data_IF_468763538092
#
_entry.id   IF_468763538092
#
_cell.length_a   1.000
_cell.length_b   1.000
_cell.length_c   1.000
_cell.angle_alpha   90.00
_cell.angle_beta   90.00
_cell.angle_gamma   90.00
#
_symmetry.space_group_name_H-M   'P 1'
#
loop_
_entity.id
_entity.type
_entity.pdbx_description
1 polymer ?
#
# COMPACT_ATOMS: atom_id res chain seq x y z
N UNK A 1 -21.03 -0.34 5.60
CA UNK A 1 -19.70 0.14 5.96
C UNK A 1 -18.81 -1.02 6.12
N UNK A 2 -17.35 -0.66 5.45
CA UNK A 2 -16.45 -1.63 5.11
C UNK A 2 -15.56 -0.79 6.84
N UNK A 3 -15.60 -1.36 6.99
CA UNK A 3 -14.30 -1.21 8.39
C UNK A 3 -12.97 -1.80 7.82
N UNK A 4 -12.55 -1.33 6.92
CA UNK A 4 -10.65 -1.39 7.10
C UNK A 4 -10.32 -2.14 8.58
N UNK A 5 -9.53 -2.92 8.49
CA UNK A 5 -9.31 -3.03 9.83
C UNK A 5 -8.46 -1.91 10.64
N UNK A 6 -9.56 -2.04 11.84
CA UNK A 6 -9.73 -0.89 12.79
C UNK A 6 -8.54 -0.31 12.38
N UNK A 7 -9.23 1.36 12.17
CA UNK A 7 -8.22 2.19 12.00
C UNK A 7 -6.90 2.34 12.75
N UNK A 8 -5.91 2.04 12.50
CA UNK A 8 -4.80 1.90 13.68
C UNK A 8 -3.84 3.17 13.35
N UNK A 9 -3.86 4.00 12.88
CA UNK A 9 -3.51 5.70 13.55
C UNK A 9 -4.57 6.18 13.59
N UNK A 10 -4.72 7.07 14.66
CA UNK A 10 -5.74 8.57 14.91
C UNK A 10 -5.16 9.59 14.16
N UNK A 11 -5.90 9.63 12.82
CA UNK A 11 -5.97 10.45 11.79
C UNK A 11 -6.40 11.67 11.86
N UNK A 12 -6.30 12.80 12.63
CA UNK A 12 -6.82 13.98 12.71
C UNK A 12 -6.78 14.99 11.88
N UNK A 13 -8.00 15.69 11.19
CA UNK A 13 -8.19 16.44 10.31
C UNK A 13 -7.41 18.09 11.23
N UNK A 14 -6.01 18.66 10.50
CA UNK A 14 -5.89 19.65 11.15
C UNK A 14 -6.11 21.16 9.43
N UNK A 15 -7.38 22.11 10.12
CA UNK A 15 -7.69 22.88 8.90
C UNK A 15 -6.76 24.53 8.94
N UNK A 16 -5.51 24.30 9.40
CA UNK A 16 -4.55 25.37 8.95
C UNK A 16 -3.91 24.80 8.20
N UNK A 17 -3.30 23.91 8.00
CA UNK A 17 -2.49 23.02 6.68
C UNK A 17 -3.53 22.50 5.62
N UNK A 18 -4.90 22.33 5.72
CA UNK A 18 -5.78 21.27 4.82
C UNK A 18 -5.28 19.98 4.49
N UNK A 19 -4.73 19.38 6.08
CA UNK A 19 -4.29 17.83 5.95
C UNK A 19 -4.93 17.10 7.27
N UNK A 20 -5.05 15.79 6.56
CA UNK A 20 -5.14 14.86 7.76
C UNK A 20 -3.49 14.26 8.23
N UNK A 21 -3.43 14.40 9.92
CA UNK A 21 -2.30 14.39 10.50
C UNK A 21 -2.43 12.89 11.43
N UNK A 22 -1.27 12.42 11.41
CA UNK A 22 -1.21 11.00 12.22
C UNK A 22 0.19 11.21 13.04
N UNK A 23 0.30 10.52 14.13
CA UNK A 23 1.70 10.40 14.81
C UNK A 23 1.93 8.56 15.17
N UNK A 24 2.64 7.92 14.16
CA UNK A 24 3.78 7.04 14.46
C UNK A 24 5.27 6.99 14.27
N UNK A 25 5.81 6.16 15.12
CA UNK A 25 7.31 6.09 15.40
C UNK A 25 8.23 7.07 16.03
N UNK A 26 7.34 8.13 16.62
CA UNK A 26 8.07 8.98 16.81
C UNK A 26 7.72 10.43 16.13
N UNK A 27 7.58 10.03 14.45
CA UNK A 27 7.22 11.19 13.51
C UNK A 27 5.54 11.69 13.37
N UNK A 28 5.52 12.94 12.89
CA UNK A 28 4.39 13.24 12.18
C UNK A 28 4.27 12.84 10.60
N UNK A 29 3.13 11.89 10.27
CA UNK A 29 2.75 11.62 8.90
C UNK A 29 1.43 12.30 8.43
N UNK A 30 1.26 12.67 7.49
CA UNK A 30 0.30 13.72 6.74
C UNK A 30 0.39 13.44 5.36
N UNK A 31 -1.16 13.41 5.23
CA UNK A 31 -1.82 13.28 3.90
C UNK A 31 -2.90 14.50 3.20
N UNK A 32 -2.34 14.77 1.98
CA UNK A 32 -3.14 15.89 1.35
C UNK A 32 -4.47 15.82 0.26
N UNK A 33 -5.07 16.70 0.27
CA UNK A 33 -5.84 16.53 -1.15
C UNK A 33 -5.18 17.63 -2.17
N UNK A 34 -5.19 17.23 -3.49
CA UNK A 34 -4.68 17.53 -4.45
C UNK A 34 -6.01 17.71 -5.71
N UNK A 35 -6.94 18.60 -5.76
CA UNK A 35 -7.93 18.59 -6.56
C UNK A 35 -6.90 18.81 -8.12
N UNK A 36 -7.86 18.94 -8.53
CA UNK A 36 -7.27 18.70 -10.37
C UNK A 36 -6.68 19.76 -10.73
N UNK A 37 -6.56 21.42 -10.15
CA UNK A 37 -5.87 22.39 -10.41
C UNK A 37 -4.69 22.27 -10.02
N UNK A 38 -4.03 22.08 -8.63
CA UNK A 38 -3.40 21.51 -7.89
C UNK A 38 -2.68 20.52 -8.07
N UNK A 39 -3.39 19.11 -8.59
CA UNK A 39 -2.59 18.21 -8.90
C UNK A 39 -1.95 18.68 -10.56
N UNK A 40 -2.56 19.29 -11.48
CA UNK A 40 -2.23 19.60 -12.64
C UNK A 40 -0.91 20.68 -12.96
N UNK A 41 -0.83 21.78 -11.80
CA UNK A 41 0.14 22.58 -11.78
C UNK A 41 1.87 22.17 -11.19
N UNK A 42 1.60 21.01 -10.40
CA UNK A 42 2.45 20.14 -9.63
C UNK A 42 2.64 19.06 -10.74
N UNK A 43 2.55 18.30 -11.59
CA UNK A 43 2.62 17.51 -12.58
C UNK A 43 2.05 16.14 -11.66
N UNK A 44 1.42 15.90 -10.40
CA UNK A 44 0.57 14.98 -10.55
C UNK A 44 -0.23 14.70 -10.63
N UNK A 45 -1.17 13.40 -10.48
CA UNK A 45 -2.33 13.21 -10.24
C UNK A 45 -3.38 12.99 -9.43
N UNK A 46 -4.45 13.90 -9.79
CA UNK A 46 -5.64 14.47 -8.55
C UNK A 46 -6.21 13.23 -7.75
N UNK A 47 -6.33 13.15 -6.63
CA UNK A 47 -6.23 12.24 -5.30
C UNK A 47 -5.78 13.09 -3.68
N UNK A 48 -5.70 11.86 -3.21
CA UNK A 48 -4.88 12.14 -1.97
C UNK A 48 -3.34 11.66 -1.97
N UNK A 49 -2.70 12.62 -0.96
CA UNK A 49 -1.26 11.95 -1.27
C UNK A 49 -0.65 11.58 -0.16
N UNK A 50 0.27 11.35 0.02
CA UNK A 50 1.40 11.07 1.46
C UNK A 50 1.93 12.26 0.95
N UNK A 51 2.48 13.34 2.45
CA UNK A 51 3.32 14.33 2.17
C UNK A 51 4.59 13.13 3.07
N UNK A 52 5.67 12.91 2.62
CA UNK A 52 7.24 12.80 2.63
C UNK A 52 7.90 13.80 2.92
N UNK A 53 9.20 13.42 3.49
CA UNK A 53 10.05 14.46 3.99
C UNK A 53 11.25 13.90 2.43
N UNK A 54 11.83 14.83 1.99
CA UNK A 54 12.47 14.71 0.52
C UNK A 54 14.04 14.07 1.16
N UNK A 55 15.14 14.27 0.73
CA UNK A 55 16.68 13.75 0.37
C UNK A 55 17.35 14.97 1.90
N UNK A 56 16.50 16.16 1.67
CA UNK A 56 16.59 17.41 2.75
C UNK A 56 15.76 17.49 4.02
N UNK A 57 15.06 16.67 4.17
CA UNK A 57 14.12 16.82 4.85
C UNK A 57 12.93 17.88 4.82
N UNK A 58 12.74 17.76 3.83
CA UNK A 58 12.06 19.21 3.12
C UNK A 58 10.31 18.11 2.97
N UNK A 59 9.03 18.95 3.42
CA UNK A 59 8.33 17.81 2.99
C UNK A 59 7.73 18.54 1.44
N UNK A 60 7.69 17.59 0.55
CA UNK A 60 7.14 17.05 -0.29
C UNK A 60 6.34 16.05 -0.67
N UNK A 61 5.32 16.37 -2.25
CA UNK A 61 4.15 15.85 -2.07
C UNK A 61 4.76 14.10 -2.31
N UNK A 62 4.53 13.07 -2.14
CA UNK A 62 4.58 11.48 -2.18
C UNK A 62 3.18 11.17 -3.35
N UNK A 63 3.24 9.85 -2.77
CA UNK A 63 2.94 8.98 -3.84
C UNK A 63 0.96 9.62 -3.65
N UNK A 64 0.50 9.05 -4.86
CA UNK A 64 -1.23 9.00 -4.55
C UNK A 64 -1.76 8.05 -4.03
N UNK A 65 -2.36 8.32 -2.52
CA UNK A 65 -3.23 7.19 -1.91
C UNK A 65 -4.49 6.65 -2.35
N UNK A 66 -5.24 7.33 -3.15
CA UNK A 66 -6.22 7.06 -3.70
C UNK A 66 -7.04 8.48 -4.46
N UNK A 67 -8.62 8.17 -4.31
CA UNK A 67 -9.43 9.14 -5.03
C UNK A 67 -10.34 9.52 -3.53
N UNK A 68 -10.49 8.81 -2.83
CA UNK A 68 -11.40 9.04 -1.20
C UNK A 68 -10.47 9.06 0.31
N UNK A 69 -10.79 9.86 0.60
CA UNK A 69 -9.88 10.11 2.00
C UNK A 69 -9.84 9.00 2.92
N UNK A 70 -11.00 8.37 2.98
CA UNK A 70 -10.85 6.80 3.77
C UNK A 70 -9.63 5.69 3.45
N UNK A 71 -10.03 5.92 1.64
CA UNK A 71 -8.63 5.33 1.12
C UNK A 71 -7.41 5.29 1.08
N UNK A 72 -7.44 6.74 1.22
CA UNK A 72 -5.98 7.36 1.80
C UNK A 72 -5.80 7.22 2.90
N UNK A 73 -5.99 7.36 3.94
CA UNK A 73 -5.91 6.90 5.24
C UNK A 73 -5.48 5.64 5.26
N UNK A 74 -6.22 4.74 4.83
CA UNK A 74 -5.95 3.19 4.90
C UNK A 74 -5.09 3.00 4.09
N UNK A 75 -4.12 3.52 3.12
CA UNK A 75 -2.77 3.33 2.27
C UNK A 75 -1.74 4.00 3.31
N UNK A 76 -2.33 5.11 3.57
CA UNK A 76 -0.85 5.84 4.26
C UNK A 76 -0.63 5.04 5.46
N UNK A 77 -1.62 4.22 6.47
CA UNK A 77 -1.50 3.01 7.72
C UNK A 77 -0.56 1.82 7.11
N UNK A 78 -1.23 1.32 6.07
CA UNK A 78 -0.02 0.26 5.06
C UNK A 78 1.55 0.95 4.92
N UNK A 79 1.39 2.00 4.31
CA UNK A 79 2.95 2.35 3.90
C UNK A 79 3.55 2.79 5.62
N UNK A 80 2.87 3.21 6.48
CA UNK A 80 3.72 4.07 7.85
C UNK A 80 4.38 3.03 8.64
N UNK A 81 3.30 1.92 8.39
CA UNK A 81 3.61 1.18 9.38
C UNK A 81 5.00 -0.46 8.41
N UNK A 82 4.66 -0.18 7.47
CA UNK A 82 5.15 -1.61 6.71
C UNK A 82 6.52 -0.86 6.47
N UNK A 83 7.48 -1.80 6.86
CA UNK A 83 9.03 -1.28 6.51
C UNK A 83 8.91 -2.24 4.86
N UNK A 84 9.34 -1.22 3.94
CA UNK A 84 9.47 -1.65 2.67
C UNK A 84 10.64 -1.52 2.79
N UNK A 85 11.88 -2.82 2.61
CA UNK A 85 12.43 -3.51 1.50
C UNK A 85 12.65 -2.88 0.28
N UNK A 86 13.96 -1.89 0.02
CA UNK A 86 14.02 -1.59 -1.23
C UNK A 86 14.77 -2.58 -2.87
N UNK A 87 13.78 -3.65 -2.90
CA UNK A 87 13.87 -4.68 -3.74
C UNK A 87 13.65 -4.36 -4.94
N UNK A 88 13.91 -3.65 -6.06
CA UNK A 88 13.76 -3.49 -7.12
C UNK A 88 13.36 -4.61 -8.06
N UNK A 89 13.31 -5.49 -7.92
CA UNK A 89 12.52 -7.22 -8.12
C UNK A 89 11.52 -7.26 -8.33
N UNK A 90 10.51 -6.51 -7.02
CA UNK A 90 9.31 -6.53 -6.77
C UNK A 90 8.26 -5.09 -6.30
N UNK A 91 7.09 -5.24 -6.87
CA UNK A 91 6.66 -3.65 -7.32
C UNK A 91 6.44 -3.50 -5.15
N UNK A 92 6.60 -1.87 -4.93
CA UNK A 92 6.32 -1.23 -4.18
C UNK A 92 5.12 -1.47 -3.44
N UNK A 93 4.63 -1.47 -2.40
CA UNK A 93 3.51 -1.52 -1.65
C UNK A 93 3.10 -0.66 -2.01
N UNK A 94 3.23 0.87 -1.91
CA UNK A 94 3.02 2.25 -2.34
C UNK A 94 2.22 1.84 -3.58
N UNK A 95 3.05 1.56 -4.56
CA UNK A 95 2.48 1.22 -6.14
C UNK A 95 1.21 0.39 -6.56
N UNK A 96 1.54 -0.69 -5.88
CA UNK A 96 -0.11 -1.49 -5.67
C UNK A 96 -0.95 -1.37 -4.98
N UNK A 97 -0.80 0.15 -3.98
CA UNK A 97 -2.18 0.93 -3.60
C UNK A 97 -2.54 1.89 -4.24
N UNK A 98 -1.85 2.52 -4.84
CA UNK A 98 -2.41 3.75 -5.91
C UNK A 98 -2.58 3.50 -6.70
N UNK A 99 -2.24 2.89 -7.38
CA UNK A 99 -2.33 2.85 -8.89
C UNK A 99 -3.39 1.95 -9.65
N UNK A 100 -3.63 1.03 -9.38
CA UNK A 100 -4.37 -0.08 -9.73
C UNK A 100 -4.03 -0.88 -11.06
N UNK A 101 -3.10 -1.68 -11.02
CA UNK A 101 -2.91 -2.74 -11.81
C UNK A 101 -1.20 -1.65 -12.79
N UNK A 102 -0.26 -1.82 -11.79
CA UNK A 102 0.90 -1.53 -12.68
C UNK A 102 1.46 -3.33 -12.74
N UNK A 103 1.84 -3.54 -13.86
CA UNK A 103 2.77 -4.86 -14.30
C UNK A 103 4.05 -5.08 -13.81
N UNK A 104 4.41 -6.12 -13.04
CA UNK A 104 6.01 -6.17 -12.48
C UNK A 104 6.51 -7.36 -13.10
N UNK A 105 7.55 -7.61 -13.51
CA UNK A 105 8.57 -8.87 -13.68
C UNK A 105 9.23 -8.99 -12.41
N UNK A 106 8.66 -9.97 -12.09
CA UNK A 106 9.31 -10.72 -10.65
C UNK A 106 9.69 -12.60 -11.09
N UNK A 107 10.60 -12.89 -11.11
CA UNK A 107 11.34 -14.18 -11.16
C UNK A 107 10.92 -14.29 -13.07
N UNK A 108 11.25 -13.75 -13.87
CA UNK A 108 10.41 -13.83 -15.59
C UNK A 108 8.76 -13.89 -15.61
N UNK A 109 8.29 -13.88 -14.92
CA UNK A 109 6.71 -13.62 -14.86
C UNK A 109 5.74 -12.34 -14.49
N UNK A 110 5.37 -12.02 -15.66
CA UNK A 110 5.29 -10.57 -15.36
C UNK A 110 3.45 -10.49 -14.07
N UNK A 111 3.25 -9.77 -13.68
CA UNK A 111 2.23 -9.95 -12.97
C UNK A 111 1.35 -8.67 -12.57
N UNK A 112 0.05 -8.69 -12.26
CA UNK A 112 -0.47 -7.52 -11.92
C UNK A 112 -0.81 -7.57 -10.12
N UNK A 113 -0.85 -6.46 -9.75
CA UNK A 113 -1.34 -6.48 -8.14
C UNK A 113 -2.60 -5.38 -8.35
N UNK A 114 -3.55 -5.89 -7.46
CA UNK A 114 -4.91 -4.87 -7.62
C UNK A 114 -5.65 -5.93 -6.23
N UNK A 115 -5.66 -4.53 -5.43
CA UNK A 115 -6.57 -4.19 -4.43
C UNK A 115 -7.82 -5.05 -4.55
N UNK A 116 -8.58 -6.18 -3.49
CA UNK A 116 -9.40 -6.47 -4.14
C UNK A 116 -10.66 -5.71 -3.41
N UNK A 117 -12.07 -5.99 -3.98
CA UNK A 117 -13.26 -5.31 -4.04
C UNK A 117 -13.49 -4.83 -2.60
N UNK A 118 -13.22 -6.05 -1.18
CA UNK A 118 -13.09 -5.77 0.15
C UNK A 118 -12.11 -4.76 1.07
N UNK A 119 -11.44 -4.48 -0.01
CA UNK A 119 -9.69 -4.16 0.11
C UNK A 119 -9.16 -4.45 1.30
N UNK A 120 -9.58 -5.98 1.56
CA UNK A 120 -8.52 -6.57 2.46
C UNK A 120 -7.28 -7.09 2.31
N UNK A 121 -7.11 -8.00 0.93
CA UNK A 121 -6.28 -8.39 0.41
C UNK A 121 -5.40 -7.91 -1.01
N UNK A 122 -4.57 -7.85 -1.19
CA UNK A 122 -3.74 -7.76 -2.82
C UNK A 122 -3.88 -9.17 -3.64
N UNK A 123 -5.01 -9.14 -4.42
CA UNK A 123 -4.88 -9.77 -5.47
C UNK A 123 -3.62 -9.78 -6.39
N UNK A 124 -2.73 -10.87 -6.46
CA UNK A 124 -1.77 -11.07 -7.63
C UNK A 124 -2.50 -11.99 -9.00
N UNK A 125 -2.39 -11.34 -9.95
CA UNK A 125 -2.45 -12.41 -11.07
C UNK A 125 -1.35 -11.79 -12.30
N UNK A 126 -1.43 -13.22 -12.68
CA UNK A 126 -0.36 -13.37 -13.99
C UNK A 126 -0.66 -12.75 -15.11
N UNK A 127 0.05 -11.60 -15.80
CA UNK A 127 -0.46 -10.93 -17.39
C UNK A 127 -0.03 -12.05 -17.98
N UNK A 128 -0.90 -13.01 -18.27
CA UNK A 128 -0.73 -13.88 -19.52
C UNK A 128 -1.88 -13.69 -20.24
N UNK A 129 -2.25 -14.07 -21.36
CA UNK A 129 -3.65 -13.69 -21.91
C UNK A 129 -4.85 -14.77 -21.48
N UNK A 130 -4.75 -14.81 -20.25
CA UNK A 130 -5.70 -15.54 -19.20
C UNK A 130 -5.85 -14.79 -18.00
N UNK A 131 -5.33 -13.92 -17.71
CA UNK A 131 -5.09 -13.16 -16.68
C UNK A 131 -5.43 -14.16 -15.35
N UNK A 132 -4.68 -14.94 -15.25
CA UNK A 132 -5.57 -16.18 -13.86
C UNK A 132 -4.83 -15.37 -12.75
N UNK A 133 -5.52 -15.27 -11.42
CA UNK A 133 -5.49 -15.30 -10.40
C UNK A 133 -4.58 -16.33 -10.06
N UNK A 134 -2.91 -16.21 -9.26
CA UNK A 134 -1.64 -16.48 -8.74
C UNK A 134 -2.17 -16.61 -7.31
N UNK A 135 -3.39 -15.92 -6.97
CA UNK A 135 -3.30 -15.91 -5.37
C UNK A 135 -3.79 -14.19 -4.59
N UNK A 136 -3.28 -14.41 -3.26
CA UNK A 136 -3.19 -12.82 -3.01
C UNK A 136 -2.40 -12.54 -1.65
N UNK A 137 -1.55 -11.17 -1.09
CA UNK A 137 -1.71 -11.21 -0.04
C UNK A 137 -2.15 -10.60 0.53
N UNK A 138 -2.23 -11.22 1.38
CA UNK A 138 -2.91 -10.64 3.03
C UNK A 138 -2.13 -9.75 3.84
N UNK A 139 -2.19 -8.87 4.97
CA UNK A 139 -1.87 -8.13 5.57
C UNK A 139 -2.28 -8.80 6.92
N UNK A 140 -1.44 -9.28 8.19
CA UNK A 140 -1.84 -9.36 9.21
C UNK A 140 -1.26 -8.38 10.19
N UNK A 141 -2.23 -7.44 10.93
CA UNK A 141 -1.53 -6.67 12.06
C UNK A 141 -1.19 -7.28 13.18
N UNK A 142 0.00 -6.92 13.66
CA UNK A 142 0.44 -7.63 15.40
C UNK A 142 0.38 -6.33 15.99
N UNK A 143 -0.21 -6.49 17.24
CA UNK A 143 -0.49 -5.60 18.16
C UNK A 143 0.35 -5.83 19.67
N UNK A 144 1.67 -5.46 20.19
CA UNK A 144 1.94 -5.40 21.11
C UNK A 144 2.61 -4.63 21.87
N UNK A 145 1.85 -4.19 22.84
CA UNK A 145 2.15 -2.92 24.01
C UNK A 145 2.45 -1.38 22.93
N UNK A 146 1.68 -1.20 22.40
CA UNK A 146 1.21 0.28 22.00
C UNK A 146 2.36 0.31 20.57
N UNK A 147 3.32 -0.63 20.02
CA UNK A 147 3.70 -1.22 19.11
C UNK A 147 2.78 -2.13 17.80
N UNK A 148 2.58 -1.57 16.83
CA UNK A 148 2.24 -2.42 16.13
C UNK A 148 3.04 -2.26 14.70
N UNK A 149 2.88 -4.07 14.49
CA UNK A 149 3.90 -4.22 13.02
C UNK A 149 3.03 -4.98 12.44
N UNK A 150 3.56 -5.15 10.82
CA UNK A 150 2.36 -5.76 9.96
C UNK A 150 3.54 -7.17 9.78
N UNK A 151 2.75 -8.33 9.49
CA UNK A 151 3.47 -9.65 8.95
C UNK A 151 2.06 -10.09 7.55
N UNK A 152 2.94 -10.44 6.74
CA UNK A 152 2.39 -10.20 4.74
C UNK A 152 2.20 -11.80 4.94
N UNK A 153 1.07 -12.66 4.52
CA UNK A 153 0.89 -14.01 4.38
C UNK A 153 0.24 -14.03 2.82
N UNK A 154 1.17 -14.79 2.41
CA UNK A 154 0.60 -15.26 0.66
C UNK A 154 -0.08 -16.72 1.01
N UNK A 155 -1.89 -16.35 0.44
CA UNK A 155 -2.31 -17.37 0.34
C UNK A 155 -2.61 -17.65 -1.08
N UNK A 156 -3.32 -18.75 -1.64
CA UNK A 156 -3.22 -19.35 -3.30
C UNK A 156 -4.41 -19.25 -3.17
N UNK A 157 -5.80 -19.29 -4.71
CA UNK A 157 -6.42 -18.76 -5.22
C UNK A 157 -7.79 -19.43 -4.47
N UNK A 158 -7.99 -20.55 -3.80
CA UNK A 158 -8.51 -21.04 -2.25
C UNK A 158 -8.40 -20.32 -0.98
N UNK A 159 -7.36 -19.67 -0.82
CA UNK A 159 -7.36 -19.00 0.49
C UNK A 159 -6.27 -19.79 1.43
N UNK A 160 -5.70 -21.34 0.97
CA UNK A 160 -4.79 -21.80 1.83
C UNK A 160 -3.44 -20.74 1.72
N UNK A 161 -3.23 -20.79 3.21
CA UNK A 161 -2.17 -20.44 3.56
C UNK A 161 -0.73 -21.13 2.67
N UNK A 162 0.13 -20.30 1.47
CA UNK A 162 1.25 -20.51 1.04
C UNK A 162 2.66 -20.34 1.57
N UNK A 163 2.36 -18.96 2.32
CA UNK A 163 3.81 -18.52 2.98
C UNK A 163 3.70 -17.23 4.11
N UNK A 164 4.12 -17.37 5.06
CA UNK A 164 4.23 -15.99 6.11
C UNK A 164 5.64 -15.36 6.09
N UNK A 165 5.64 -13.82 5.78
CA UNK A 165 6.81 -13.25 5.30
C UNK A 165 7.13 -11.93 6.30
N UNK A 166 7.93 -11.62 7.04
CA UNK A 166 7.90 -10.18 7.76
C UNK A 166 8.03 -9.10 6.42
N UNK A 167 8.12 -9.14 5.14
CA UNK A 167 8.29 -8.48 4.41
C UNK A 167 7.06 -8.92 3.13
N UNK A 168 6.38 -7.48 2.74
CA UNK A 168 5.72 -7.59 1.23
C UNK A 168 6.36 -8.11 0.26
N UNK A 169 7.26 -7.72 -0.51
CA UNK A 169 7.85 -8.36 -1.05
C UNK A 169 8.70 -10.00 -1.02
N UNK A 170 8.69 -10.10 0.21
CA UNK A 170 8.84 -11.98 0.80
C UNK A 170 7.22 -12.48 0.49
N UNK A 171 6.65 -12.02 0.52
CA UNK A 171 4.99 -12.49 0.64
C UNK A 171 4.82 -12.67 -0.92
N UNK A 172 4.75 -11.52 -1.84
CA UNK A 172 4.83 -11.51 -2.97
C UNK A 172 5.85 -12.97 -3.95
N UNK A 173 7.27 -12.50 -3.23
CA UNK A 173 8.50 -13.65 -4.20
C UNK A 173 7.86 -15.03 -4.08
N UNK A 174 7.19 -15.25 -2.58
CA UNK A 174 6.10 -16.89 -2.50
C UNK A 174 5.88 -16.98 -3.33
N UNK A 175 4.39 -16.21 -3.40
CA UNK A 175 3.27 -16.11 -4.56
C UNK A 175 3.57 -16.40 -6.25
N UNK A 176 4.99 -15.80 -6.30
CA UNK A 176 5.43 -15.84 -7.94
C UNK A 176 6.13 -17.12 -7.96
N UNK A 177 6.59 -17.85 -6.61
CA UNK A 177 7.45 -19.09 -6.72
C UNK A 177 6.61 -20.46 -6.84
N UNK A 178 5.21 -20.12 -6.01
CA UNK A 178 4.09 -21.61 -5.84
C UNK A 178 4.10 -21.52 -7.34
N UNK A 179 3.70 -20.44 -8.38
CA UNK A 179 3.14 -20.54 -9.43
C UNK A 179 4.22 -20.83 -11.09
N UNK A 180 5.52 -20.94 -10.51
CA UNK A 180 6.82 -20.43 -11.48
C UNK A 180 7.49 -22.07 -11.68
#
# INVERSE_FOLDING_TARGET
>A
MSQWFGRLLDWRWDPQTAQHVAWHGGRSHRIVKLDRMAADARGYTPGWHLIEDDEWGRPDIGVRLGSTVDAAKAAAEAWIVCAESDLRQYPRLSIAMSSGCVGYQAYGVRVSIRRDDAGRRFAVHRDDATSRSVGAVVPLFLGRGGATSVRWRAVDPAGELIAGSDTWAGAIGSLVRAVG
#
